data_IF_357984414383
#
_entry.id   IF_357984414383
#
_cell.length_a   1.000
_cell.length_b   1.000
_cell.length_c   1.000
_cell.angle_alpha   90.00
_cell.angle_beta   90.00
_cell.angle_gamma   90.00
#
_symmetry.space_group_name_H-M   'P 1'
#
loop_
_entity.id
_entity.type
_entity.pdbx_description
1 polymer ?
#
# COMPACT_ATOMS: atom_id res chain seq x y z
N UNK A 1 7.16 -10.38 -3.79
CA UNK A 1 7.29 -11.46 -3.64
C UNK A 1 6.58 -12.26 -2.77
N UNK A 2 6.43 -12.03 -2.76
CA UNK A 2 5.86 -12.12 -2.18
C UNK A 2 6.74 -13.24 -2.19
N UNK A 3 7.13 -12.63 -1.80
CA UNK A 3 7.86 -12.93 -2.03
C UNK A 3 8.54 -12.60 -1.41
N UNK A 4 8.43 -11.75 -1.31
CA UNK A 4 9.47 -11.50 -0.72
C UNK A 4 8.97 -11.90 0.61
N UNK A 5 7.45 -11.47 0.93
CA UNK A 5 7.74 -11.70 2.36
C UNK A 5 7.15 -13.42 2.02
N UNK A 6 7.03 -13.90 0.43
CA UNK A 6 6.86 -15.15 0.95
C UNK A 6 8.50 -15.97 0.86
N UNK A 7 9.23 -15.20 0.20
CA UNK A 7 10.33 -15.30 0.73
C UNK A 7 10.96 -14.95 2.15
N UNK A 8 10.81 -13.92 2.63
CA UNK A 8 10.97 -13.25 3.62
C UNK A 8 10.50 -14.16 4.67
N UNK A 9 9.13 -14.55 4.91
CA UNK A 9 8.41 -15.26 5.66
C UNK A 9 8.72 -16.99 5.29
N UNK A 10 9.00 -17.45 4.39
CA UNK A 10 9.21 -18.70 4.24
C UNK A 10 10.59 -18.97 4.77
N UNK A 11 11.41 -18.43 4.49
CA UNK A 11 12.38 -19.42 4.77
C UNK A 11 12.09 -19.32 5.97
N UNK A 12 11.59 -19.36 6.31
CA UNK A 12 11.22 -19.17 7.12
C UNK A 12 11.19 -19.40 7.15
N UNK A 13 11.16 -19.74 7.26
CA UNK A 13 10.49 -20.25 7.72
C UNK A 13 10.60 -20.56 8.00
N UNK A 14 11.66 -20.32 7.92
CA UNK A 14 11.49 -20.75 8.60
C UNK A 14 12.25 -19.95 8.86
N UNK A 15 12.40 -20.03 9.25
CA UNK A 15 13.23 -19.17 9.72
C UNK A 15 13.21 -19.16 9.80
N UNK A 16 13.96 -18.79 10.35
CA UNK A 16 14.33 -17.81 10.76
C UNK A 16 14.75 -17.30 11.10
N UNK A 17 15.65 -16.64 10.45
CA UNK A 17 15.63 -16.20 10.91
C UNK A 17 14.90 -15.01 11.04
N UNK A 18 15.03 -15.36 10.07
CA UNK A 18 13.43 -14.65 10.37
C UNK A 18 13.04 -15.59 11.60
N UNK A 19 14.11 -16.67 11.75
CA UNK A 19 13.56 -17.02 12.62
C UNK A 19 12.85 -16.61 13.61
N UNK A 20 12.10 -17.35 14.46
CA UNK A 20 11.46 -16.21 15.25
C UNK A 20 9.92 -15.96 15.20
N UNK A 21 10.10 -15.55 13.67
CA UNK A 21 8.71 -15.12 13.38
C UNK A 21 7.77 -16.05 12.74
N UNK A 22 6.45 -16.36 12.65
CA UNK A 22 6.05 -17.17 12.25
C UNK A 22 4.57 -16.92 12.22
N UNK A 23 4.06 -16.73 11.39
CA UNK A 23 2.45 -15.72 10.67
C UNK A 23 1.55 -16.45 10.58
N UNK A 24 0.79 -16.83 11.27
CA UNK A 24 -0.70 -17.61 11.61
C UNK A 24 -1.37 -17.18 10.40
N UNK A 25 -1.62 -16.15 10.01
CA UNK A 25 -2.61 -16.03 8.69
C UNK A 25 -2.16 -14.72 8.38
N UNK A 26 -2.03 -14.93 6.93
CA UNK A 26 -1.78 -13.44 5.84
C UNK A 26 -2.70 -13.23 5.00
N UNK A 27 -3.08 -11.43 5.24
CA UNK A 27 -4.16 -11.12 4.37
C UNK A 27 -3.47 -10.55 2.70
N UNK A 28 -3.72 -10.93 1.95
CA UNK A 28 -3.67 -10.07 0.40
C UNK A 28 -4.17 -10.13 -0.10
N UNK A 29 -3.91 -8.59 -0.75
CA UNK A 29 -4.31 -7.71 -1.77
C UNK A 29 -3.58 -7.35 -2.78
N UNK A 30 -3.37 -8.41 -4.02
CA UNK A 30 -2.51 -7.63 -4.83
C UNK A 30 -1.34 -7.61 -4.32
N UNK A 31 -0.68 -6.68 -4.58
CA UNK A 31 0.87 -6.27 -4.23
C UNK A 31 1.32 -6.29 -2.85
N UNK A 32 -0.14 -6.15 -2.08
CA UNK A 32 0.16 -5.76 -0.18
C UNK A 32 -0.10 -7.08 0.01
N UNK A 33 0.60 -7.13 1.37
CA UNK A 33 0.80 -8.65 2.05
C UNK A 33 0.76 -7.89 3.55
N UNK A 34 -0.34 -8.55 4.17
CA UNK A 34 -0.30 -8.50 5.97
C UNK A 34 0.14 -9.44 6.41
N UNK A 35 1.02 -9.87 7.30
CA UNK A 35 0.94 -10.72 8.07
C UNK A 35 0.71 -10.66 9.04
N UNK A 36 0.19 -11.87 10.19
CA UNK A 36 -0.76 -11.69 11.20
C UNK A 36 0.39 -13.06 11.88
N UNK A 37 0.75 -12.77 13.44
CA UNK A 37 1.47 -12.96 14.49
C UNK A 37 0.86 -12.59 15.21
N UNK A 38 0.49 -13.82 16.74
CA UNK A 38 0.03 -13.94 17.80
C UNK A 38 1.51 -14.03 18.65
N UNK A 39 2.78 -15.05 18.20
CA UNK A 39 3.56 -15.42 18.96
C UNK A 39 3.26 -16.96 19.39
N UNK A 40 2.09 -17.54 18.71
CA UNK A 40 1.92 -18.74 19.15
C UNK A 40 0.68 -18.79 20.26
N UNK A 41 0.49 -17.81 20.69
CA UNK A 41 -0.53 -17.44 21.95
C UNK A 41 -2.07 -18.29 21.61
N UNK A 42 -2.19 -17.57 20.81
CA UNK A 42 -3.52 -17.97 20.45
C UNK A 42 -4.25 -18.35 18.94
N UNK A 43 -4.81 -19.68 18.15
CA UNK A 43 -5.03 -19.72 17.24
C UNK A 43 -6.43 -18.85 16.70
N UNK A 44 -7.04 -18.73 17.68
CA UNK A 44 -8.77 -18.45 17.32
C UNK A 44 -7.96 -16.30 17.59
N UNK A 45 -7.44 -15.93 18.43
CA UNK A 45 -7.48 -14.84 18.42
C UNK A 45 -6.66 -14.33 17.04
N UNK A 46 -5.75 -14.78 16.30
CA UNK A 46 -4.71 -14.67 14.91
C UNK A 46 -6.21 -15.27 13.88
N UNK A 47 -7.17 -15.76 13.92
CA UNK A 47 -8.46 -15.81 13.14
C UNK A 47 -9.41 -14.74 13.38
N UNK A 48 -9.31 -13.93 14.53
CA UNK A 48 -10.22 -13.01 15.05
C UNK A 48 -9.94 -11.93 14.37
N UNK A 49 -8.50 -11.27 13.94
CA UNK A 49 -7.22 -10.51 13.67
C UNK A 49 -7.66 -10.45 12.65
N UNK A 50 -7.58 -11.99 11.89
CA UNK A 50 -7.41 -11.73 10.26
C UNK A 50 -8.62 -11.25 9.65
N UNK A 51 -9.95 -11.61 10.16
CA UNK A 51 -11.23 -11.30 9.91
C UNK A 51 -11.46 -9.92 9.83
N UNK A 52 -10.99 -9.00 11.30
CA UNK A 52 -11.45 -7.91 11.66
C UNK A 52 -10.16 -6.98 10.46
N UNK A 53 -8.92 -7.54 10.20
CA UNK A 53 -8.04 -6.78 8.78
C UNK A 53 -8.80 -7.06 7.59
N UNK A 54 -9.40 -8.28 7.44
CA UNK A 54 -9.76 -8.38 6.07
C UNK A 54 -10.84 -7.25 5.88
N UNK A 55 -11.82 -6.77 6.61
CA UNK A 55 -12.87 -6.26 6.67
C UNK A 55 -12.29 -4.84 6.39
N UNK A 56 -11.64 -4.39 7.16
CA UNK A 56 -10.32 -3.14 6.95
C UNK A 56 -10.43 -2.76 5.82
N UNK A 57 -10.04 -3.93 5.40
CA UNK A 57 -9.14 -3.54 4.25
C UNK A 57 -9.42 -4.33 3.04
N UNK A 58 -11.02 -3.60 2.39
CA UNK A 58 -11.27 -4.41 1.17
C UNK A 58 -10.75 -4.42 0.44
N UNK A 59 -10.97 -5.64 -0.64
CA UNK A 59 -10.32 -5.94 -2.13
C UNK A 59 -10.22 -5.10 -2.62
N UNK A 60 -10.70 -3.98 -2.97
CA UNK A 60 -10.49 -2.88 -3.80
C UNK A 60 -9.01 -2.65 -3.51
N UNK A 61 -8.41 -2.63 -2.15
CA UNK A 61 -7.06 -1.84 -2.01
C UNK A 61 -6.31 -2.84 -3.29
N UNK A 62 -6.37 -3.99 -3.72
CA UNK A 62 -5.88 -4.49 -4.67
C UNK A 62 -5.50 -2.94 -5.72
N UNK A 63 -6.43 -2.85 -6.10
CA UNK A 63 -6.39 -1.66 -7.60
C UNK A 63 -6.36 -0.28 -6.73
N UNK A 64 -6.28 -0.28 -5.57
CA UNK A 64 -5.89 1.19 -5.13
C UNK A 64 -3.67 1.23 -5.21
N UNK A 65 -3.48 -0.10 -4.78
CA UNK A 65 -2.02 -0.17 -4.76
C UNK A 65 -2.03 0.17 -6.44
N UNK A 66 -2.49 -0.51 -7.50
CA UNK A 66 -2.25 -0.72 -8.49
C UNK A 66 -2.34 0.94 -9.16
N UNK A 67 -3.38 1.62 -8.76
CA UNK A 67 -3.54 3.11 -9.23
C UNK A 67 -2.23 3.89 -8.83
N UNK A 68 -1.77 3.62 -7.15
CA UNK A 68 -0.82 4.41 -6.91
C UNK A 68 0.80 4.28 -7.65
N UNK A 69 0.76 2.69 -7.93
CA UNK A 69 1.71 2.45 -8.63
C UNK A 69 2.16 3.64 -9.88
N UNK A 70 0.95 3.27 -10.94
CA UNK A 70 0.77 3.67 -12.01
C UNK A 70 1.02 5.37 -12.58
N UNK A 71 0.51 6.22 -11.15
CA UNK A 71 0.98 7.22 -11.52
C UNK A 71 2.03 7.55 -10.56
N UNK A 72 3.02 6.93 -10.31
CA UNK A 72 4.30 7.12 -9.42
C UNK A 72 5.30 7.98 -10.06
N UNK A 73 5.53 7.14 -11.15
CA UNK A 73 6.52 7.70 -12.21
C UNK A 73 6.26 9.07 -12.59
N UNK A 74 5.40 9.48 -12.87
CA UNK A 74 4.60 10.72 -13.53
C UNK A 74 4.39 11.39 -12.76
N UNK A 75 4.79 11.16 -10.98
CA UNK A 75 5.01 12.44 -10.44
C UNK A 75 6.32 12.74 -9.76
N UNK A 76 7.10 11.60 -10.20
CA UNK A 76 8.12 11.89 -9.79
C UNK A 76 8.91 12.67 -10.74
N UNK A 77 8.53 12.41 -11.90
CA UNK A 77 9.54 13.20 -13.18
C UNK A 77 8.80 14.62 -12.76
N UNK A 78 7.53 15.13 -13.01
CA UNK A 78 6.96 15.97 -12.45
C UNK A 78 7.32 17.13 -11.73
N UNK A 79 7.64 16.61 -10.42
CA UNK A 79 7.63 17.26 -8.68
C UNK A 79 9.18 17.11 -8.59
N UNK A 80 9.75 18.20 -8.29
CA UNK A 80 11.22 17.32 -7.84
C UNK A 80 11.41 17.68 -6.31
N UNK A 81 10.43 18.32 -5.76
CA UNK A 81 10.31 18.18 -4.03
C UNK A 81 9.96 17.19 -3.38
N UNK A 82 10.89 16.62 -3.10
CA UNK A 82 10.32 15.71 -1.96
C UNK A 82 8.98 16.09 -0.97
N UNK A 83 9.25 16.95 -0.31
CA UNK A 83 8.26 17.44 0.43
C UNK A 83 6.84 17.52 -0.12
N UNK A 84 6.95 17.77 -1.20
CA UNK A 84 5.75 17.75 -1.88
C UNK A 84 5.18 16.85 -2.87
N UNK A 85 5.99 16.42 -2.67
CA UNK A 85 5.92 14.88 -3.72
C UNK A 85 5.01 13.94 -2.29
N UNK A 86 5.72 14.20 -1.31
CA UNK A 86 5.13 13.63 -0.69
C UNK A 86 3.29 13.73 -0.07
N UNK A 87 3.45 15.24 0.18
CA UNK A 87 1.70 15.77 0.51
C UNK A 87 0.83 15.20 -0.85
N UNK A 88 1.82 15.14 -2.12
CA UNK A 88 0.74 14.70 -3.35
C UNK A 88 -0.03 13.08 -2.75
N UNK A 89 1.31 12.54 -2.56
CA UNK A 89 1.07 11.03 -2.22
C UNK A 89 0.01 10.47 -1.30
N UNK A 90 0.05 11.51 -0.58
CA UNK A 90 -0.95 11.28 0.79
C UNK A 90 -2.49 11.59 0.35
N UNK A 91 -2.44 12.74 -0.28
CA UNK A 91 -3.74 13.19 -1.19
C UNK A 91 -4.25 12.03 -2.36
N UNK A 92 -3.15 11.33 -3.19
CA UNK A 92 -3.80 10.14 -4.40
C UNK A 92 -4.12 9.47 -3.18
N UNK A 93 -3.46 8.77 -2.15
CA UNK A 93 -3.95 7.50 -1.41
C UNK A 93 -5.37 7.93 -1.22
N UNK A 94 -5.64 8.94 -0.02
CA UNK A 94 -6.60 9.11 0.30
C UNK A 94 -8.01 9.51 -0.78
N UNK A 95 -7.94 9.46 -2.37
CA UNK A 95 -8.70 9.70 -3.15
C UNK A 95 -8.79 8.62 -4.04
N UNK A 96 -7.76 8.07 -4.00
CA UNK A 96 -7.96 6.38 -4.90
C UNK A 96 -8.73 5.54 -3.81
N UNK A 97 -8.74 5.67 -2.53
CA UNK A 97 -9.23 4.63 -1.51
C UNK A 97 -10.82 5.22 -1.88
N UNK A 98 -11.19 6.22 -1.34
CA UNK A 98 -12.47 7.52 -1.70
C UNK A 98 -12.87 6.40 -3.37
N UNK A 99 -12.49 6.05 -4.25
CA UNK A 99 -12.57 6.06 -5.51
C UNK A 99 -12.48 4.15 -5.54
N UNK A 100 -11.96 3.74 -4.55
CA UNK A 100 -12.25 2.28 -4.70
C UNK A 100 -10.98 1.85 -5.90
N UNK A 101 -9.83 2.70 -6.22
CA UNK A 101 -8.92 2.51 -7.04
C UNK A 101 -9.23 2.79 -8.32
N UNK A 102 -10.33 3.43 -8.62
CA UNK A 102 -10.45 4.19 -10.23
C UNK A 102 -10.21 5.32 -10.18
N UNK A 103 -9.02 5.67 -9.35
CA UNK A 103 -7.80 6.82 -9.81
C UNK A 103 -7.77 7.27 -11.26
N UNK A 104 -8.35 8.60 -11.53
CA UNK A 104 -7.89 8.76 -13.32
C UNK A 104 -7.18 10.01 -13.28
N UNK A 105 -6.48 10.22 -14.55
CA UNK A 105 -5.58 11.26 -14.41
C UNK A 105 -5.83 12.70 -14.40
N UNK A 106 -7.31 12.71 -14.39
CA UNK A 106 -7.86 13.97 -14.28
C UNK A 106 -7.43 14.15 -12.28
N UNK A 107 -8.14 13.16 -12.02
CA UNK A 107 -7.81 13.50 -10.17
C UNK A 107 -6.39 13.74 -10.06
N UNK A 108 -5.50 13.07 -10.61
CA UNK A 108 -3.99 13.10 -10.67
C UNK A 108 -3.56 14.90 -10.26
N UNK A 109 -3.87 15.44 -11.89
CA UNK A 109 -3.65 16.80 -12.13
C UNK A 109 -4.16 17.66 -11.10
N UNK A 110 -5.47 17.40 -10.89
CA UNK A 110 -6.36 18.45 -10.00
C UNK A 110 -5.28 18.17 -8.79
N UNK A 111 -5.19 17.16 -7.89
CA UNK A 111 -4.37 17.30 -7.06
C UNK A 111 -2.61 17.65 -6.56
N UNK A 112 -2.53 17.54 -8.17
CA UNK A 112 -0.72 18.31 -8.05
C UNK A 112 -1.73 19.69 -8.29
N UNK A 113 -2.31 20.04 -8.74
CA UNK A 113 -2.73 21.79 -8.93
C UNK A 113 -3.10 22.48 -7.57
N UNK A 114 -3.98 21.84 -6.93
CA UNK A 114 -4.22 21.84 -5.68
C UNK A 114 -2.99 22.33 -5.01
N UNK A 115 -2.07 21.24 -4.51
CA UNK A 115 -0.85 20.85 -3.67
C UNK A 115 0.21 21.99 -4.34
N UNK A 116 0.17 22.20 -5.21
CA UNK A 116 1.23 23.12 -6.06
C UNK A 116 1.09 24.68 -5.93
N UNK A 117 -0.51 24.73 -5.59
CA UNK A 117 -0.92 26.65 -5.95
C UNK A 117 -1.03 26.63 -7.05
N UNK A 118 -0.98 25.44 -8.02
CA UNK A 118 -1.26 25.87 -9.67
C UNK A 118 -0.30 25.88 -10.48
N UNK A 119 1.16 25.54 -9.72
CA UNK A 119 2.89 25.42 -10.43
C UNK A 119 2.88 23.96 -10.14
N UNK A 120 3.58 23.34 -11.83
CA UNK A 120 3.97 22.40 -11.55
C UNK A 120 4.84 21.88 -12.34
N UNK A 121 6.54 21.33 -11.41
CA UNK A 121 7.63 21.77 -11.97
C UNK A 121 7.29 21.18 -13.60
N UNK A 122 8.39 21.86 -14.48
CA UNK A 122 8.41 21.76 -15.96
C UNK A 122 7.50 22.28 -16.79
N UNK A 123 6.48 22.74 -16.31
CA UNK A 123 5.77 23.67 -17.16
C UNK A 123 5.48 25.62 -17.48
N UNK A 124 6.78 25.56 -16.63
CA UNK A 124 7.07 26.82 -17.33
C UNK A 124 7.97 26.93 -18.46
#
# INVERSE_FOLDING_TARGET
MLFIAQKILSNNAGSRSTKGIHFGSVVRRGPILIGISTGGTSPALNAQMKSNIEEAIPEYYEKVAQSLDEYREYIYLKIGDQELRSRIFKQLVLKSIQLEGNLCSEDVEKIMLEQTGGQVDGEN
#
